data_IF_026736620565
#
_entry.id   IF_026736620565
#
_cell.length_a   1.000
_cell.length_b   1.000
_cell.length_c   1.000
_cell.angle_alpha   90.00
_cell.angle_beta   90.00
_cell.angle_gamma   90.00
#
_symmetry.space_group_name_H-M   'P 1'
#
loop_
_entity.id
_entity.type
_entity.pdbx_description
1 polymer ?
#
# COMPACT_ATOMS: atom_id res chain seq x y z
N UNK A 1 17.78 -13.41 -6.63
CA UNK A 1 17.83 -12.19 -7.41
C UNK A 1 17.28 -11.08 -5.95
N UNK A 2 18.80 -10.65 -5.78
CA UNK A 2 18.14 -9.39 -4.51
C UNK A 2 18.57 -8.13 -4.99
N UNK A 3 17.38 -7.51 -5.17
CA UNK A 3 17.00 -6.51 -5.72
C UNK A 3 17.89 -5.20 -5.05
N UNK A 4 18.05 -4.11 -5.34
CA UNK A 4 19.53 -2.93 -4.70
C UNK A 4 18.31 -2.65 -3.71
N UNK A 5 18.89 -2.71 -2.24
CA UNK A 5 18.47 -2.10 -1.19
C UNK A 5 17.69 -0.59 -0.70
N UNK A 6 16.35 -0.73 -0.51
CA UNK A 6 15.25 0.15 -0.87
C UNK A 6 15.83 1.70 -0.45
N UNK A 7 17.15 1.37 0.52
CA UNK A 7 17.64 2.95 1.01
C UNK A 7 18.44 3.57 -0.08
N UNK A 8 18.59 3.13 -1.06
CA UNK A 8 19.63 3.05 -1.87
C UNK A 8 18.96 3.78 -3.31
N UNK A 9 18.02 3.89 -3.38
CA UNK A 9 16.55 4.12 -4.73
C UNK A 9 16.41 5.61 -4.36
N UNK A 10 16.49 6.56 -5.45
CA UNK A 10 15.50 7.26 -5.29
C UNK A 10 14.33 7.62 -5.06
N UNK A 11 13.64 8.94 -4.99
CA UNK A 11 12.13 9.10 -5.05
C UNK A 11 11.43 8.18 -5.73
N UNK A 12 12.04 8.50 -7.55
CA UNK A 12 11.07 7.96 -8.51
C UNK A 12 11.60 6.85 -8.32
N UNK A 13 12.94 5.91 -8.50
CA UNK A 13 12.77 3.95 -8.37
C UNK A 13 12.35 4.22 -7.46
N UNK A 14 12.07 4.80 -6.42
CA UNK A 14 11.11 4.00 -5.38
C UNK A 14 9.41 3.53 -5.82
N UNK A 15 9.22 5.01 -6.15
CA UNK A 15 7.36 4.68 -6.57
C UNK A 15 7.05 3.92 -7.50
N UNK A 16 8.48 3.89 -8.63
CA UNK A 16 8.12 2.53 -9.45
C UNK A 16 8.58 1.07 -9.44
N UNK A 17 9.12 1.10 -8.42
CA UNK A 17 9.29 -0.13 -7.41
C UNK A 17 8.23 -0.40 -6.64
N UNK A 18 7.49 0.23 -6.02
CA UNK A 18 6.03 0.13 -5.40
C UNK A 18 5.09 0.22 -6.26
N UNK A 19 4.82 0.58 -7.12
CA UNK A 19 3.68 0.40 -8.08
C UNK A 19 4.01 -1.20 -9.15
N UNK A 20 5.02 -1.12 -9.04
CA UNK A 20 5.50 -2.42 -9.72
C UNK A 20 5.05 -3.96 -8.96
N UNK A 21 5.50 -3.23 -7.46
CA UNK A 21 5.14 -4.92 -7.08
C UNK A 21 4.02 -5.13 -6.00
N UNK A 22 3.18 -3.84 -6.16
CA UNK A 22 1.75 -3.71 -5.89
C UNK A 22 1.13 -4.32 -6.95
N UNK A 23 1.14 -4.26 -8.45
CA UNK A 23 0.41 -4.71 -9.41
C UNK A 23 0.59 -6.27 -9.56
N UNK A 24 1.89 -6.92 -9.51
CA UNK A 24 2.18 -8.09 -9.36
C UNK A 24 1.11 -9.11 -7.73
N UNK A 25 0.97 -8.13 -7.22
CA UNK A 25 0.45 -9.20 -6.04
C UNK A 25 -0.46 -10.07 -6.30
N UNK A 26 -1.27 -9.92 -6.51
CA UNK A 26 -2.44 -10.73 -6.46
C UNK A 26 -1.65 -12.17 -7.52
N UNK A 27 -1.53 -11.95 -8.79
CA UNK A 27 -0.70 -12.66 -9.30
C UNK A 27 0.43 -13.63 -8.54
N UNK A 28 0.82 -12.86 -7.95
CA UNK A 28 2.32 -13.41 -7.02
C UNK A 28 1.72 -14.83 -5.72
N UNK A 29 1.03 -13.87 -5.24
CA UNK A 29 -0.20 -14.46 -4.17
C UNK A 29 -0.97 -15.93 -5.21
N UNK A 30 -1.48 -15.93 -5.94
CA UNK A 30 -2.14 -17.05 -6.46
C UNK A 30 -1.35 -18.06 -7.09
N UNK A 31 -0.14 -17.91 -7.96
CA UNK A 31 -0.02 -18.62 -9.18
C UNK A 31 2.07 -18.60 -8.13
N UNK A 32 2.42 -18.14 -7.45
CA UNK A 32 4.13 -18.36 -7.25
C UNK A 32 4.02 -18.91 -6.33
N UNK A 33 5.63 -19.98 -5.98
CA UNK A 33 5.51 -20.49 -5.71
C UNK A 33 5.81 -20.15 -4.06
N UNK A 34 5.81 -21.16 -2.74
CA UNK A 34 6.22 -20.64 -1.48
C UNK A 34 7.21 -19.45 -1.08
N UNK A 35 7.77 -19.73 -1.57
CA UNK A 35 9.55 -18.91 -1.66
C UNK A 35 9.49 -17.90 -2.38
N UNK A 36 8.55 -17.73 -3.99
CA UNK A 36 8.30 -16.51 -4.64
C UNK A 36 7.22 -15.61 -3.51
N UNK A 37 6.27 -15.94 -3.36
CA UNK A 37 5.24 -15.84 -2.50
C UNK A 37 6.04 -14.90 -1.28
N UNK A 38 7.20 -15.53 -0.29
CA UNK A 38 7.94 -14.89 0.51
C UNK A 38 8.93 -13.88 0.35
N UNK A 39 9.31 -14.19 -0.41
CA UNK A 39 10.22 -13.15 -1.63
C UNK A 39 9.94 -12.32 -1.88
N UNK A 40 8.85 -11.91 -2.18
CA UNK A 40 7.43 -10.74 -2.55
C UNK A 40 7.31 -10.35 -1.39
N UNK A 41 6.89 -11.00 -0.36
CA UNK A 41 6.57 -10.68 1.06
C UNK A 41 7.37 -9.41 1.20
N UNK A 42 8.59 -10.33 1.69
CA UNK A 42 9.39 -9.32 1.86
C UNK A 42 10.31 -8.34 1.43
N UNK A 43 10.29 -8.23 0.15
CA UNK A 43 10.37 -6.85 -0.50
C UNK A 43 9.14 -5.85 -0.49
N UNK A 44 8.20 -6.47 -0.49
CA UNK A 44 7.29 -5.15 -0.29
C UNK A 44 7.20 -4.50 0.96
N UNK A 45 7.26 -5.00 1.92
CA UNK A 45 7.68 -4.53 3.14
C UNK A 45 9.04 -3.80 3.63
N UNK A 46 10.06 -4.34 3.11
CA UNK A 46 11.09 -3.30 2.81
C UNK A 46 10.61 -1.61 1.88
N UNK A 47 10.47 -2.31 1.11
CA UNK A 47 10.02 -0.85 0.24
C UNK A 47 8.44 0.06 0.67
N UNK A 48 7.78 -0.59 1.38
CA UNK A 48 6.68 0.37 1.50
C UNK A 48 7.48 1.04 3.27
N UNK A 49 8.25 -0.01 3.85
CA UNK A 49 8.69 0.59 5.02
C UNK A 49 9.73 1.93 4.61
N UNK A 50 10.33 1.80 3.82
CA UNK A 50 11.36 2.79 3.00
C UNK A 50 10.46 4.22 2.62
N UNK A 51 9.11 3.83 2.00
CA UNK A 51 8.40 4.55 1.51
C UNK A 51 7.94 5.31 3.12
N UNK A 52 7.03 5.08 4.12
CA UNK A 52 6.46 5.51 5.18
C UNK A 52 7.57 6.38 5.71
N UNK A 53 9.44 5.48 6.11
CA UNK A 53 10.16 6.43 6.84
C UNK A 53 10.24 7.76 5.98
N UNK A 54 10.74 8.07 4.78
CA UNK A 54 10.27 9.18 4.27
C UNK A 54 9.50 10.40 4.05
N UNK A 55 8.64 9.61 4.43
CA UNK A 55 7.02 9.81 4.49
C UNK A 55 5.87 9.84 5.53
N UNK A 56 6.55 10.79 6.66
CA UNK A 56 6.25 10.40 8.43
C UNK A 56 4.63 11.06 8.31
N UNK A 57 4.85 12.39 7.77
CA UNK A 57 3.36 13.18 7.21
C UNK A 57 2.56 12.83 6.28
N UNK A 58 2.85 12.02 5.97
CA UNK A 58 1.56 11.40 4.67
C UNK A 58 0.20 11.70 4.63
N UNK A 59 -0.44 11.91 3.66
CA UNK A 59 -1.47 12.18 3.93
C UNK A 59 -2.42 11.14 4.12
N UNK A 60 -3.20 10.60 4.43
CA UNK A 60 -4.09 9.81 5.05
C UNK A 60 -5.87 10.06 4.75
N UNK A 61 -6.49 9.64 3.99
CA UNK A 61 -7.75 9.73 3.54
C UNK A 61 -8.52 9.29 4.36
N UNK A 62 -9.17 11.15 4.89
CA UNK A 62 -10.27 10.79 6.25
C UNK A 62 -10.95 9.36 5.78
N UNK A 63 -11.30 9.29 4.34
CA UNK A 63 -12.53 8.20 3.84
C UNK A 63 -11.87 6.63 4.36
N UNK A 64 -10.81 6.54 4.36
CA UNK A 64 -9.77 5.68 4.96
C UNK A 64 -9.31 5.31 6.22
N UNK A 65 -9.92 5.78 7.00
CA UNK A 65 -9.93 6.17 8.17
C UNK A 65 -11.59 5.42 8.99
N UNK A 66 -11.19 5.20 10.03
CA UNK A 66 -12.28 4.39 10.92
C UNK A 66 -12.89 5.58 11.27
N UNK A 67 -13.10 7.01 11.29
CA UNK A 67 -13.27 7.93 12.02
C UNK A 67 -14.76 8.38 10.52
N UNK A 68 -13.30 8.69 10.14
CA UNK A 68 -14.44 8.96 8.39
C UNK A 68 -15.18 7.98 8.21
N UNK A 69 -14.95 6.68 8.04
CA UNK A 69 -16.06 6.04 7.91
C UNK A 69 -17.11 6.05 8.89
N UNK A 70 -17.31 6.46 9.68
CA UNK A 70 -18.51 6.62 10.86
C UNK A 70 -18.92 8.00 10.66
N UNK A 71 -18.09 8.93 10.44
CA UNK A 71 -18.73 10.37 9.92
C UNK A 71 -19.77 10.42 8.36
N UNK A 72 -19.72 9.45 7.39
CA UNK A 72 -19.77 8.72 6.25
C UNK A 72 -21.46 8.16 6.37
N UNK A 73 -21.26 7.04 7.49
CA UNK A 73 -22.35 6.34 7.74
C UNK A 73 -23.49 7.17 9.16
N UNK A 74 -23.04 8.16 9.04
CA UNK A 74 -24.00 9.58 10.24
C UNK A 74 -24.58 9.91 8.94
N UNK A 75 -23.97 10.58 7.86
CA UNK A 75 -24.96 11.79 7.22
C UNK A 75 -25.53 10.97 6.26
N UNK A 76 -25.66 9.28 5.78
CA UNK A 76 -26.89 8.85 5.08
C UNK A 76 -27.93 8.56 5.72
N UNK A 77 -27.99 8.83 6.95
CA UNK A 77 -29.89 8.46 7.81
C UNK A 77 -30.53 9.57 7.43
N UNK A 78 -30.32 10.61 6.83
CA UNK A 78 -31.28 11.50 6.52
C UNK A 78 -31.46 11.73 5.01
N UNK A 79 -32.18 10.75 4.28
CA UNK A 79 -32.92 10.84 2.94
C UNK A 79 -34.85 10.99 3.61
N UNK A 80 -35.00 12.42 3.73
CA UNK A 80 -37.17 12.70 3.99
C UNK A 80 -37.26 11.98 2.72
N UNK A 81 -38.22 11.22 2.83
CA UNK A 81 -38.97 10.85 1.30
C UNK A 81 -40.19 11.66 1.60
N UNK A 82 -40.21 12.52 0.63
CA UNK A 82 -41.62 12.99 0.42
C UNK A 82 -41.76 13.07 -0.93
#
# INVERSE_FOLDING_TARGET
MIGVDPSRLDDQQLMKELETIHRTRHDTLLYGSNDALRAHNDRMARLEGEWLRRNPRRPVAAGRTREGARERGCGESVTPGG
#
